data_IF_765173041973
#
_entry.id   IF_765173041973
#
_cell.length_a   1.000
_cell.length_b   1.000
_cell.length_c   1.000
_cell.angle_alpha   90.00
_cell.angle_beta   90.00
_cell.angle_gamma   90.00
#
_symmetry.space_group_name_H-M   'P 1'
#
loop_
_entity.id
_entity.type
_entity.pdbx_description
1 polymer ?
#
# COMPACT_ATOMS: atom_id res chain seq x y z
N UNK A 1 -11.15 -7.84 -16.68
CA UNK A 1 -9.65 -7.57 -15.72
C UNK A 1 -9.33 -8.60 -15.39
N UNK A 2 -10.36 -9.39 -14.43
CA UNK A 2 -10.05 -10.99 -14.05
C UNK A 2 -9.37 -12.20 -14.89
N UNK A 3 -9.61 -12.25 -16.20
CA UNK A 3 -9.45 -12.97 -17.24
C UNK A 3 -8.19 -12.32 -17.72
N UNK A 4 -8.19 -11.15 -17.84
CA UNK A 4 -6.92 -10.17 -18.84
C UNK A 4 -5.60 -10.53 -17.32
N UNK A 5 -5.67 -10.30 -16.36
CA UNK A 5 -4.87 -10.49 -15.12
C UNK A 5 -4.71 -11.68 -14.93
N UNK A 6 -5.53 -12.71 -14.81
CA UNK A 6 -5.36 -14.73 -15.49
C UNK A 6 -4.34 -14.58 -16.70
N UNK A 7 -4.78 -14.27 -17.96
CA UNK A 7 -4.31 -14.05 -19.13
C UNK A 7 -2.72 -13.73 -18.96
N UNK A 8 -2.78 -12.51 -18.27
CA UNK A 8 -1.26 -12.20 -18.25
C UNK A 8 -0.42 -12.82 -17.57
N UNK A 9 -0.47 -13.50 -16.31
CA UNK A 9 0.37 -14.58 -15.48
C UNK A 9 0.42 -15.78 -16.06
N UNK A 10 -0.55 -16.33 -16.74
CA UNK A 10 -0.43 -17.29 -17.30
C UNK A 10 0.23 -17.35 -18.81
N UNK A 11 -0.05 -16.18 -19.59
CA UNK A 11 1.20 -15.51 -20.70
C UNK A 11 3.16 -15.51 -20.18
N UNK A 12 2.50 -15.22 -18.77
CA UNK A 12 3.88 -14.82 -18.23
C UNK A 12 4.26 -16.34 -17.63
N UNK A 13 4.00 -17.13 -17.10
CA UNK A 13 3.94 -18.02 -16.78
C UNK A 13 4.84 -19.20 -18.06
N UNK A 14 4.09 -18.97 -18.94
CA UNK A 14 4.46 -19.90 -20.30
C UNK A 14 5.83 -18.90 -20.87
N UNK A 15 6.13 -17.56 -21.20
CA UNK A 15 7.39 -17.50 -21.67
C UNK A 15 8.66 -17.37 -20.96
N UNK A 16 8.06 -17.41 -19.47
CA UNK A 16 9.51 -18.08 -18.97
C UNK A 16 9.38 -19.33 -18.20
N UNK A 17 9.01 -20.27 -18.67
CA UNK A 17 8.96 -21.61 -18.68
C UNK A 17 8.55 -22.58 -16.75
N UNK A 18 7.53 -21.54 -16.89
CA UNK A 18 6.28 -21.84 -15.50
C UNK A 18 7.94 -21.28 -14.05
N UNK A 19 8.00 -20.03 -14.46
CA UNK A 19 8.90 -19.46 -13.83
C UNK A 19 10.38 -19.59 -13.54
N UNK A 20 11.04 -20.61 -14.14
CA UNK A 20 12.04 -21.14 -13.56
C UNK A 20 13.67 -20.87 -14.46
N UNK A 21 13.03 -19.39 -15.47
CA UNK A 21 14.10 -19.30 -16.09
C UNK A 21 14.60 -17.88 -14.82
N UNK A 22 16.21 -18.15 -14.87
CA UNK A 22 17.36 -17.55 -14.23
C UNK A 22 17.12 -15.95 -14.76
N UNK A 23 16.90 -15.26 -15.62
CA UNK A 23 17.28 -13.89 -16.41
C UNK A 23 16.00 -12.95 -16.19
N UNK A 24 14.51 -13.23 -16.37
CA UNK A 24 13.37 -12.53 -16.03
C UNK A 24 12.59 -12.11 -14.84
N UNK A 25 12.31 -11.41 -14.67
CA UNK A 25 11.27 -10.84 -13.67
C UNK A 25 10.02 -12.20 -13.66
N UNK A 26 10.12 -12.67 -12.13
CA UNK A 26 9.13 -13.66 -11.53
C UNK A 26 8.48 -13.24 -11.19
N UNK A 27 6.86 -13.41 -10.90
CA UNK A 27 5.88 -13.74 -10.08
C UNK A 27 6.64 -13.94 -8.41
N UNK A 28 5.90 -12.85 -8.07
CA UNK A 28 6.51 -12.69 -6.78
C UNK A 28 7.88 -12.79 -6.29
N UNK A 29 8.38 -11.41 -7.10
CA UNK A 29 9.57 -11.23 -6.59
C UNK A 29 10.00 -10.67 -5.65
N UNK A 30 9.09 -10.03 -4.93
CA UNK A 30 9.38 -9.91 -3.39
C UNK A 30 9.08 -10.35 -2.63
N UNK A 31 7.61 -11.20 -2.51
CA UNK A 31 7.57 -12.58 -2.02
C UNK A 31 8.87 -13.14 -1.55
N UNK A 32 9.51 -13.57 -2.39
CA UNK A 32 10.87 -14.17 -2.58
C UNK A 32 11.71 -13.76 -1.31
N UNK A 33 12.14 -12.43 -1.59
CA UNK A 33 12.57 -11.58 -0.38
C UNK A 33 12.21 -11.49 0.96
N UNK A 34 10.93 -11.63 0.79
CA UNK A 34 10.15 -12.25 2.51
C UNK A 34 10.14 -13.73 2.59
N UNK A 35 10.31 -14.39 1.81
CA UNK A 35 10.54 -15.52 2.40
C UNK A 35 11.99 -15.82 2.40
N UNK A 36 12.76 -15.55 1.75
CA UNK A 36 13.99 -15.87 2.15
C UNK A 36 14.45 -15.16 3.48
N UNK A 37 14.15 -14.03 3.83
CA UNK A 37 14.21 -13.51 5.10
C UNK A 37 13.75 -14.19 6.21
N UNK A 38 12.45 -15.03 5.97
CA UNK A 38 11.84 -16.01 6.96
C UNK A 38 12.93 -16.82 7.03
N UNK A 39 13.56 -17.75 6.08
CA UNK A 39 14.28 -18.41 6.04
C UNK A 39 15.20 -18.15 7.09
N UNK A 40 16.23 -17.41 6.72
CA UNK A 40 17.31 -16.90 7.49
C UNK A 40 16.58 -16.32 8.81
N UNK A 41 15.59 -16.24 8.82
CA UNK A 41 15.43 -16.26 10.63
C UNK A 41 15.29 -17.67 11.30
N UNK A 42 14.20 -18.49 10.37
CA UNK A 42 14.30 -20.07 10.91
C UNK A 42 15.47 -21.02 11.17
N UNK A 43 16.49 -20.42 10.56
CA UNK A 43 17.98 -21.10 10.73
C UNK A 43 19.09 -20.33 11.76
N UNK A 44 18.14 -19.07 12.70
CA UNK A 44 18.88 -18.64 13.63
C UNK A 44 19.73 -16.64 13.30
N UNK A 45 19.81 -17.07 11.49
CA UNK A 45 20.63 -16.03 11.25
C UNK A 45 19.99 -14.72 10.87
N UNK A 46 18.93 -14.22 11.75
CA UNK A 46 18.24 -13.06 11.58
C UNK A 46 18.96 -11.59 11.25
N UNK A 47 20.14 -11.39 11.74
CA UNK A 47 21.31 -10.38 11.52
C UNK A 47 21.48 -10.43 10.45
N UNK A 48 21.68 -11.85 9.74
CA UNK A 48 21.76 -11.55 7.89
C UNK A 48 21.02 -10.82 7.13
N UNK A 49 19.70 -10.67 7.79
CA UNK A 49 19.14 -10.23 6.97
C UNK A 49 18.81 -8.77 6.49
N UNK A 50 19.55 -7.69 7.54
CA UNK A 50 19.97 -6.41 7.64
C UNK A 50 21.01 -6.14 7.26
N UNK A 51 22.09 -6.88 6.65
CA UNK A 51 23.29 -6.93 6.00
C UNK A 51 22.99 -7.04 4.91
N UNK A 52 23.06 -5.98 3.58
CA UNK A 52 23.30 -6.13 2.30
C UNK A 52 23.83 -7.46 1.37
N UNK A 53 25.07 -7.55 1.57
CA UNK A 53 25.93 -8.77 0.89
C UNK A 53 25.66 -10.16 1.65
N UNK A 54 25.20 -9.74 3.14
CA UNK A 54 24.72 -11.66 4.03
C UNK A 54 23.56 -11.82 3.05
N UNK A 55 22.45 -11.08 2.57
CA UNK A 55 21.32 -11.26 2.71
C UNK A 55 20.76 -11.61 1.11
N UNK A 56 21.72 -10.70 0.17
CA UNK A 56 22.00 -11.20 -0.72
C UNK A 56 22.35 -12.66 -1.38
N UNK A 57 23.84 -13.23 -1.24
CA UNK A 57 24.25 -14.42 -0.62
C UNK A 57 23.27 -15.52 -0.06
N UNK A 58 22.33 -15.35 0.90
CA UNK A 58 21.09 -16.18 1.56
C UNK A 58 19.84 -16.07 -0.07
N UNK A 59 19.71 -15.02 -0.46
CA UNK A 59 18.34 -14.79 -1.88
C UNK A 59 18.98 -16.08 -2.85
N UNK A 60 20.44 -15.85 -3.08
CA UNK A 60 21.26 -16.49 -4.50
C UNK A 60 21.24 -18.32 -3.84
N UNK A 61 21.47 -18.44 -2.96
CA UNK A 61 21.49 -19.87 -2.44
C UNK A 61 20.23 -20.59 -2.60
N UNK A 62 19.36 -19.94 -1.84
CA UNK A 62 17.47 -20.25 -1.86
C UNK A 62 17.07 -20.56 -3.29
N UNK A 63 17.49 -19.91 -4.42
CA UNK A 63 17.15 -19.64 -5.44
C UNK A 63 17.60 -20.19 -6.45
N UNK A 64 18.88 -20.96 -6.50
CA UNK A 64 19.85 -21.74 -7.45
C UNK A 64 20.54 -20.56 -8.20
N UNK A 65 21.24 -18.98 -7.67
CA UNK A 65 21.48 -17.94 -8.46
C UNK A 65 20.54 -17.05 -8.74
N UNK A 66 21.19 -16.25 -8.32
CA UNK A 66 20.70 -14.54 -8.96
C UNK A 66 21.71 -14.13 -10.04
N UNK A 67 20.88 -13.06 -10.92
CA UNK A 67 22.27 -12.28 -11.72
C UNK A 67 22.94 -11.17 -10.67
N UNK A 68 24.52 -11.29 -10.83
CA UNK A 68 25.17 -10.25 -10.73
C UNK A 68 24.87 -9.08 -9.80
N UNK A 69 23.69 -8.68 -11.15
CA UNK A 69 23.46 -7.17 -10.91
C UNK A 69 21.68 -7.28 -10.47
N UNK A 70 21.36 -7.99 -9.83
CA UNK A 70 20.53 -7.97 -9.31
C UNK A 70 20.33 -7.14 -7.63
N UNK A 71 19.49 -6.25 -7.57
CA UNK A 71 19.70 -5.30 -5.99
C UNK A 71 18.77 -5.57 -5.44
N UNK A 72 18.80 -6.71 -4.16
CA UNK A 72 17.69 -6.98 -3.14
C UNK A 72 18.27 -6.76 -1.97
N UNK A 73 17.69 -5.48 -1.77
CA UNK A 73 18.44 -4.96 0.02
C UNK A 73 16.53 -5.85 0.66
N UNK A 74 16.75 -5.82 2.37
CA UNK A 74 16.04 -6.09 2.94
C UNK A 74 15.32 -4.47 3.28
N UNK A 75 14.23 -3.82 2.79
CA UNK A 75 14.12 -2.40 3.11
C UNK A 75 13.11 -2.17 4.14
N UNK A 76 12.60 -3.31 5.11
CA UNK A 76 11.73 -2.94 5.81
C UNK A 76 12.31 -2.94 7.37
N UNK A 77 11.29 -2.82 8.34
CA UNK A 77 11.07 -2.70 9.82
C UNK A 77 11.90 -3.64 10.29
N UNK A 78 12.40 -4.54 11.14
CA UNK A 78 12.35 -5.63 12.16
C UNK A 78 10.70 -5.91 12.65
N UNK A 79 10.17 -5.44 12.87
CA UNK A 79 8.37 -4.87 13.10
C UNK A 79 8.14 -6.37 11.45
N UNK A 80 8.25 -6.31 10.55
CA UNK A 80 8.06 -6.96 9.21
C UNK A 80 8.61 -7.94 9.40
N UNK A 81 9.70 -8.46 10.05
CA UNK A 81 10.62 -9.78 10.13
C UNK A 81 9.14 -10.54 10.80
N UNK A 82 8.89 -9.95 12.02
CA UNK A 82 8.24 -11.14 12.75
C UNK A 82 7.06 -11.51 11.91
N UNK A 83 6.32 -10.40 11.20
CA UNK A 83 4.95 -11.05 10.26
C UNK A 83 5.75 -12.37 9.23
N UNK A 84 7.14 -11.93 8.97
CA UNK A 84 7.25 -12.49 7.49
C UNK A 84 7.36 -14.62 7.92
N UNK A 85 7.62 -14.35 9.29
CA UNK A 85 9.08 -15.15 9.90
C UNK A 85 7.96 -17.01 9.70
N UNK A 86 6.79 -17.25 9.59
CA UNK A 86 6.25 -18.23 9.04
C UNK A 86 6.59 -18.38 7.95
N UNK A 87 6.62 -17.61 6.90
CA UNK A 87 6.91 -17.65 5.53
C UNK A 87 7.26 -19.12 4.83
N UNK A 88 8.08 -19.35 5.68
CA UNK A 88 9.29 -20.45 5.13
C UNK A 88 9.05 -21.98 5.80
N UNK A 89 7.98 -21.84 6.54
CA UNK A 89 7.54 -23.21 6.96
C UNK A 89 7.16 -23.88 5.79
N UNK A 90 6.65 -22.86 4.71
CA UNK A 90 6.36 -23.05 3.60
C UNK A 90 6.83 -23.48 2.46
N UNK A 91 6.97 -24.49 1.33
CA UNK A 91 7.88 -23.98 -0.06
C UNK A 91 7.18 -22.55 -0.38
N UNK A 92 8.05 -22.05 -1.37
CA UNK A 92 7.78 -20.61 -1.85
C UNK A 92 6.85 -20.51 -2.91
N UNK A 93 6.50 -21.95 -3.93
CA UNK A 93 5.18 -21.56 -4.35
C UNK A 93 3.84 -21.92 -3.93
N UNK A 94 3.65 -22.43 -2.27
CA UNK A 94 2.48 -22.53 -1.71
C UNK A 94 2.77 -21.22 -0.72
N UNK A 95 4.16 -21.05 -0.25
CA UNK A 95 3.84 -19.53 0.66
C UNK A 95 3.29 -18.60 -0.26
N UNK A 96 3.91 -18.07 -1.53
CA UNK A 96 2.70 -17.43 -2.65
C UNK A 96 1.65 -17.52 -2.67
N UNK A 97 1.00 -18.59 -2.38
CA UNK A 97 -0.77 -18.66 -2.51
C UNK A 97 -1.29 -18.74 -2.05
N UNK A 98 -0.59 -19.02 -0.53
CA UNK A 98 -1.01 -18.45 0.90
C UNK A 98 -1.27 -17.07 1.23
N UNK A 99 0.10 -16.75 0.97
CA UNK A 99 -0.37 -15.21 0.91
C UNK A 99 -0.68 -14.51 0.48
N UNK A 100 -0.75 -14.57 -0.82
CA UNK A 100 -1.61 -13.61 -2.00
C UNK A 100 -3.12 -14.13 -1.46
N UNK A 101 -3.77 -15.21 -1.75
CA UNK A 101 -5.23 -15.28 -1.53
C UNK A 101 -5.63 -15.00 0.01
N UNK A 102 -4.48 -15.45 1.25
CA UNK A 102 -5.50 -14.73 2.59
C UNK A 102 -4.90 -12.86 2.05
N UNK A 103 -4.03 -12.20 1.50
CA UNK A 103 -3.93 -11.00 1.79
C UNK A 103 -5.24 -10.50 0.85
N UNK A 104 -5.49 -10.80 -0.25
CA UNK A 104 -6.56 -11.06 -1.39
C UNK A 104 -7.83 -10.82 -0.67
N UNK A 105 -8.30 -11.94 -0.10
CA UNK A 105 -9.16 -12.21 0.84
C UNK A 105 -9.76 -10.91 2.08
N UNK A 106 -8.53 -10.82 2.67
CA UNK A 106 -8.82 -9.65 3.77
C UNK A 106 -8.62 -8.17 3.10
N UNK A 107 -8.10 -7.92 1.57
CA UNK A 107 -8.85 -6.97 0.79
C UNK A 107 -9.87 -6.68 0.46
N UNK A 108 -10.58 -7.54 0.22
CA UNK A 108 -11.37 -7.82 -0.62
C UNK A 108 -12.68 -7.40 0.70
N UNK A 109 -12.49 -8.31 1.79
CA UNK A 109 -13.18 -8.02 2.65
C UNK A 109 -13.44 -6.86 3.41
N UNK A 110 -12.25 -6.26 4.10
CA UNK A 110 -12.18 -5.37 4.43
C UNK A 110 -12.87 -3.97 3.77
N UNK A 111 -12.58 -3.77 1.95
CA UNK A 111 -12.22 -2.70 1.39
C UNK A 111 -14.01 -2.52 1.04
N UNK A 112 -14.60 -3.83 0.76
CA UNK A 112 -16.33 -4.22 0.95
C UNK A 112 -17.08 -3.37 2.02
N UNK A 113 -16.58 -3.84 3.24
CA UNK A 113 -16.84 -3.17 4.24
C UNK A 113 -17.20 -1.88 4.93
N UNK A 114 -16.20 -1.31 4.33
CA UNK A 114 -15.18 0.01 4.97
C UNK A 114 -16.23 1.01 3.98
N UNK A 115 -16.17 0.27 2.74
CA UNK A 115 -16.74 1.40 1.48
C UNK A 115 -18.36 0.99 1.95
N UNK A 116 -18.86 -0.05 2.24
CA UNK A 116 -20.34 -0.03 2.10
C UNK A 116 -21.06 -0.69 0.77
N UNK A 117 -19.98 -0.93 -0.06
CA UNK A 117 -20.45 -0.95 -1.65
C UNK A 117 -21.56 -2.47 -1.79
N UNK A 118 -21.45 -3.04 -0.76
CA UNK A 118 -22.50 -4.38 -0.67
C UNK A 118 -23.55 -4.19 -0.72
N UNK A 119 -24.00 -2.85 -0.04
CA UNK A 119 -25.21 -2.19 0.73
C UNK A 119 -25.79 -1.33 -0.11
N UNK A 120 -25.43 -1.01 -1.28
CA UNK A 120 -25.76 -0.51 -2.75
C UNK A 120 -26.28 -1.50 -4.15
N UNK A 121 -26.58 -1.09 -4.65
CA UNK A 121 -27.14 -1.56 -6.21
C UNK A 121 -26.73 -2.87 -6.49
N UNK A 122 -25.20 -3.20 -6.43
CA UNK A 122 -24.27 -4.26 -6.63
C UNK A 122 -25.02 -5.38 -5.95
N UNK A 123 -25.07 -5.42 -4.52
CA UNK A 123 -25.26 -6.37 -3.83
C UNK A 123 -23.35 -7.22 -3.24
N UNK A 124 -23.46 -7.91 -2.29
CA UNK A 124 -22.66 -8.38 -1.70
C UNK A 124 -21.19 -9.16 -3.27
N UNK A 125 -22.25 -10.10 -3.78
CA UNK A 125 -21.61 -11.01 -4.46
C UNK A 125 -20.48 -9.70 -5.38
N UNK A 126 -21.60 -9.27 -6.50
CA UNK A 126 -20.51 -7.81 -7.75
C UNK A 126 -19.93 -6.76 -6.47
N UNK A 127 -20.27 -6.26 -5.85
CA UNK A 127 -19.10 -5.72 -4.64
C UNK A 127 -17.71 -6.59 -5.01
N UNK A 128 -17.63 -7.77 -4.45
CA UNK A 128 -16.08 -8.89 -4.06
C UNK A 128 -15.67 -8.41 -5.35
N UNK A 129 -16.50 -8.82 -6.47
CA UNK A 129 -16.09 -9.05 -7.69
C UNK A 129 -15.46 -8.00 -8.53
N UNK A 130 -15.99 -6.63 -8.00
CA UNK A 130 -15.50 -5.12 -8.33
C UNK A 130 -14.19 -5.12 -7.70
N UNK A 131 -13.80 -5.32 -6.32
CA UNK A 131 -12.72 -4.85 -5.47
C UNK A 131 -12.06 -5.82 -6.26
N UNK A 132 -11.97 -7.23 -6.03
CA UNK A 132 -11.18 -8.07 -6.66
C UNK A 132 -10.41 -7.67 -7.91
N UNK A 133 -11.32 -7.22 -8.69
CA UNK A 133 -10.97 -7.04 -9.76
C UNK A 133 -10.28 -5.68 -10.39
N UNK A 134 -10.00 -4.96 -9.21
CA UNK A 134 -9.69 -3.71 -9.34
C UNK A 134 -7.70 -3.84 -9.82
N UNK A 135 -6.99 -2.89 -10.55
CA UNK A 135 -6.05 -3.26 -11.68
C UNK A 135 -4.84 -3.22 -10.07
N UNK A 136 -4.97 -2.64 -9.28
CA UNK A 136 -4.49 -1.99 -8.48
C UNK A 136 -3.99 -3.72 -6.99
N UNK A 137 -4.98 -4.78 -7.20
CA UNK A 137 -4.98 -5.40 -6.62
C UNK A 137 -4.24 -6.62 -7.24
N UNK A 138 -3.93 -6.50 -9.02
CA UNK A 138 -3.23 -7.27 -10.03
C UNK A 138 -1.98 -6.77 -9.46
N UNK A 139 -1.61 -5.78 -9.98
CA UNK A 139 -0.24 -5.65 -9.78
C UNK A 139 0.44 -5.89 -8.32
N UNK A 140 -0.19 -5.46 -7.33
CA UNK A 140 0.03 -6.27 -6.09
C UNK A 140 0.30 -7.82 -5.69
N UNK A 141 -0.08 -8.40 -6.79
CA UNK A 141 -0.19 -10.10 -6.39
C UNK A 141 0.79 -9.82 -7.40
N UNK A 142 1.15 -9.32 -8.53
CA UNK A 142 1.98 -10.14 -9.76
C UNK A 142 3.42 -9.57 -8.94
N UNK A 143 3.35 -8.73 -8.01
CA UNK A 143 4.78 -9.07 -7.02
C UNK A 143 5.36 -9.83 -5.85
N UNK A 144 3.84 -9.70 -5.51
CA UNK A 144 3.65 -10.93 -4.23
C UNK A 144 3.83 -9.85 -3.06
N UNK A 145 3.59 -8.39 -2.80
CA UNK A 145 3.79 -7.15 -2.50
C UNK A 145 2.64 -7.45 -1.35
N UNK A 146 2.83 -6.96 0.00
CA UNK A 146 2.61 -6.77 1.24
C UNK A 146 1.32 -5.42 1.19
N UNK A 147 1.46 -5.13 0.01
CA UNK A 147 0.26 -3.98 -0.29
C UNK A 147 -1.13 -4.26 0.15
N UNK A 148 -2.00 -5.41 -0.35
CA UNK A 148 -3.16 -5.69 0.17
C UNK A 148 -3.32 -5.85 1.54
N UNK A 149 -2.94 -6.34 1.96
CA UNK A 149 -2.68 -6.76 4.04
C UNK A 149 -2.51 -5.49 4.09
N UNK A 150 -1.58 -4.27 3.84
CA UNK A 150 -1.57 -2.98 5.06
C UNK A 150 -2.82 -1.99 4.86
N UNK A 151 -3.40 -2.19 3.47
CA UNK A 151 -4.53 -1.79 3.04
C UNK A 151 -5.71 -2.28 3.33
N UNK A 152 -5.68 -3.60 3.77
CA UNK A 152 -7.18 -4.36 4.34
C UNK A 152 -7.02 -4.37 5.79
N UNK A 153 -5.98 -3.81 6.36
CA UNK A 153 -5.36 -3.30 8.10
C UNK A 153 -6.17 -2.05 8.36
N UNK A 154 -5.53 -1.04 7.09
CA UNK A 154 -6.43 0.30 7.16
C UNK A 154 -7.54 0.36 7.28
N UNK A 155 -8.36 -0.44 6.24
CA UNK A 155 -9.88 -0.36 6.35
C UNK A 155 -10.53 -1.49 6.77
N UNK A 156 -10.00 -2.90 8.01
CA UNK A 156 -10.82 -3.04 8.51
C UNK A 156 -10.45 -2.24 10.22
N UNK A 157 -9.48 -1.67 10.29
CA UNK A 157 -9.28 -0.02 11.09
C UNK A 157 -10.56 0.79 10.95
N UNK A 158 -10.89 1.60 9.97
CA UNK A 158 -11.59 2.35 9.57
C UNK A 158 -13.19 2.09 10.45
N UNK A 159 -13.36 0.49 9.45
CA UNK A 159 -14.42 0.17 9.44
C UNK A 159 -15.04 -0.36 11.25
N UNK A 160 -14.26 -0.01 11.80
CA UNK A 160 -13.84 -0.66 13.52
C UNK A 160 -14.02 0.13 14.76
N UNK A 161 -13.79 1.46 13.81
CA UNK A 161 -13.49 2.63 14.92
C UNK A 161 -14.72 2.53 15.82
N UNK A 162 -15.90 2.98 15.80
CA UNK A 162 -16.69 3.04 16.07
C UNK A 162 -17.52 2.05 17.18
N UNK A 163 -17.50 1.32 16.53
CA UNK A 163 -17.96 0.06 17.38
C UNK A 163 -16.83 -1.20 17.90
N UNK A 164 -15.69 -1.47 17.74
CA UNK A 164 -14.63 -2.07 18.05
C UNK A 164 -13.33 -1.27 18.24
N UNK A 165 -13.08 -0.06 18.90
CA UNK A 165 -11.92 0.45 19.31
C UNK A 165 -10.31 -0.11 19.40
N UNK A 166 -10.69 -1.15 20.06
CA UNK A 166 -9.45 -1.96 20.56
C UNK A 166 -8.81 -2.65 19.09
N UNK A 167 -10.41 -3.68 18.66
CA UNK A 167 -9.67 -4.12 17.26
C UNK A 167 -9.15 -3.05 15.62
N UNK A 168 -9.56 -1.46 15.67
CA UNK A 168 -9.06 -0.48 15.27
C UNK A 168 -7.95 -0.25 15.47
N UNK A 169 -7.54 0.03 16.56
CA UNK A 169 -6.23 0.27 17.17
C UNK A 169 -5.42 -0.63 16.84
N UNK A 170 -5.73 -2.11 17.22
CA UNK A 170 -4.44 -3.22 16.97
C UNK A 170 -4.30 -2.83 15.26
N UNK A 171 -5.17 -3.17 14.34
CA UNK A 171 -4.95 -3.04 12.76
C UNK A 171 -4.37 -1.90 12.81
N UNK A 172 -4.14 -0.46 13.10
CA UNK A 172 -3.38 0.61 13.09
C UNK A 172 -2.34 0.45 13.23
N UNK A 173 -1.92 -0.14 14.52
CA UNK A 173 -0.50 -0.28 15.07
C UNK A 173 0.38 -1.60 14.66
N UNK A 174 -0.48 -2.31 14.06
CA UNK A 174 -0.15 -3.46 13.02
C UNK A 174 0.64 -2.71 11.60
N UNK A 175 0.25 -1.39 11.40
CA UNK A 175 1.33 -0.86 9.99
C UNK A 175 2.59 -0.19 10.56
N UNK A 176 3.09 -0.94 11.89
CA UNK A 176 4.27 -0.48 11.79
C UNK A 176 5.10 -1.53 11.09
N UNK A 177 4.78 -2.70 10.71
CA UNK A 177 5.35 -2.96 9.57
C UNK A 177 5.57 -2.57 8.36
N UNK A 178 4.84 -1.43 7.64
CA UNK A 178 5.27 -0.28 7.11
C UNK A 178 5.25 1.07 7.54
N UNK A 179 5.78 1.66 8.26
CA UNK A 179 5.01 2.87 8.98
C UNK A 179 5.08 3.97 7.99
N UNK A 180 5.64 4.15 6.49
CA UNK A 180 4.98 5.45 6.19
C UNK A 180 4.04 4.75 5.63
N UNK A 181 3.12 3.96 5.30
CA UNK A 181 1.68 3.96 5.17
C UNK A 181 0.79 4.04 6.14
N UNK A 182 1.12 4.23 7.40
CA UNK A 182 0.61 4.25 9.03
C UNK A 182 0.62 5.86 8.91
N UNK A 183 1.71 6.84 8.28
CA UNK A 183 1.98 7.67 8.79
C UNK A 183 0.95 9.12 9.41
N UNK A 184 -0.32 8.98 8.60
CA UNK A 184 -1.34 9.47 8.69
C UNK A 184 -2.33 9.47 9.49
N UNK A 185 -2.30 8.09 9.97
CA UNK A 185 -3.50 7.75 11.34
C UNK A 185 -3.05 8.60 12.39
N UNK A 186 -2.16 9.05 13.15
CA UNK A 186 -1.81 9.77 14.00
C UNK A 186 -2.83 11.18 14.35
N UNK A 187 -2.61 11.58 12.78
CA UNK A 187 -3.53 12.87 12.40
C UNK A 187 -4.44 12.53 12.36
N UNK A 188 -5.03 11.62 11.64
CA UNK A 188 -6.77 11.86 11.21
C UNK A 188 -7.29 11.19 12.60
N UNK A 189 -6.49 10.67 13.18
CA UNK A 189 -7.50 10.06 14.74
C UNK A 189 -7.39 10.91 15.67
N UNK A 190 -6.72 12.02 15.90
CA UNK A 190 -6.81 13.32 16.50
C UNK A 190 -7.62 14.19 15.72
N UNK A 191 -7.95 14.52 14.99
CA UNK A 191 -8.70 14.94 14.18
C UNK A 191 -10.28 14.75 14.34
N UNK A 192 -10.58 13.49 14.36
CA UNK A 192 -11.75 12.42 14.90
C UNK A 192 -11.83 12.61 16.40
N UNK A 193 -11.35 13.21 16.86
CA UNK A 193 -11.06 12.87 18.71
C UNK A 193 -11.00 11.40 18.85
N UNK A 194 -10.48 10.33 18.19
CA UNK A 194 -10.29 8.86 18.72
C UNK A 194 -9.42 8.17 19.17
N UNK A 195 -9.44 8.88 20.66
CA UNK A 195 -8.22 8.79 21.86
C UNK A 195 -8.06 7.45 22.36
N UNK A 196 -9.10 6.56 22.27
CA UNK A 196 -9.08 5.10 22.41
C UNK A 196 -8.64 4.35 21.18
N UNK A 197 -9.24 4.62 20.21
CA UNK A 197 -7.85 4.13 18.76
C UNK A 197 -7.05 4.18 18.69
N UNK A 198 -6.33 5.56 19.13
CA UNK A 198 -5.20 6.26 19.40
C UNK A 198 -4.13 5.35 20.38
N UNK A 199 -4.74 4.95 21.53
CA UNK A 199 -3.88 4.71 22.62
C UNK A 199 -3.81 2.84 22.38
N UNK A 200 -4.56 2.42 21.85
CA UNK A 200 -4.48 0.77 21.06
C UNK A 200 -3.68 0.94 20.00
N UNK A 201 -3.56 1.28 19.50
CA UNK A 201 -2.73 1.33 18.10
C UNK A 201 -1.36 2.13 18.64
N UNK A 202 -0.76 3.05 19.21
CA UNK A 202 0.45 2.90 20.15
C UNK A 202 0.92 1.92 20.84
N UNK A 203 -0.02 1.74 21.59
CA UNK A 203 0.36 0.23 22.29
C UNK A 203 0.39 -1.26 21.75
N UNK A 204 0.02 -1.44 20.39
CA UNK A 204 -0.09 -2.43 19.33
C UNK A 204 1.08 -1.91 18.91
N UNK A 205 1.62 -0.98 18.08
CA UNK A 205 3.02 -0.32 17.81
C UNK A 205 4.08 -0.62 18.44
N UNK A 206 4.42 -0.37 19.92
CA UNK A 206 5.18 -0.48 20.53
C UNK A 206 5.20 -2.28 21.18
N UNK A 207 4.21 -2.94 21.28
CA UNK A 207 4.64 -3.97 21.79
C UNK A 207 5.40 -4.85 20.39
N UNK A 208 4.67 -4.30 19.12
CA UNK A 208 5.19 -5.25 17.93
C UNK A 208 6.97 -4.71 18.08
N UNK A 209 7.02 -3.61 18.11
CA UNK A 209 8.82 -2.75 18.32
C UNK A 209 9.52 -3.73 19.03
N UNK A 210 9.16 -3.64 20.49
CA UNK A 210 9.59 -4.15 21.96
C UNK A 210 9.66 -5.82 21.29
N UNK A 211 9.01 -6.99 20.63
CA UNK A 211 9.28 -7.74 20.11
C UNK A 211 9.74 -8.34 19.21
N UNK A 212 10.09 -7.19 18.14
CA UNK A 212 11.11 -7.34 17.22
C UNK A 212 12.68 -7.43 17.75
N UNK A 213 12.64 -6.44 18.91
CA UNK A 213 14.29 -6.16 19.62
C UNK A 213 14.24 -7.16 20.46
N UNK A 214 13.02 -7.80 20.81
CA UNK A 214 13.83 -8.80 21.84
C UNK A 214 14.10 -9.86 21.07
N UNK A 215 13.45 -10.73 20.16
CA UNK A 215 13.82 -12.20 19.24
C UNK A 215 14.86 -11.67 18.15
N UNK A 216 15.13 -10.23 17.65
CA UNK A 216 16.24 -10.04 16.60
C UNK A 216 17.23 -9.40 17.14
N UNK A 217 17.32 -8.92 18.39
CA UNK A 217 18.12 -7.78 18.68
C UNK A 217 18.00 -6.41 18.62
N UNK A 218 18.85 -5.55 19.41
CA UNK A 218 18.76 -3.98 19.32
C UNK A 218 19.62 -3.71 18.08
N UNK A 219 20.58 -4.36 17.09
CA UNK A 219 21.27 -3.88 16.26
C UNK A 219 20.55 -3.78 14.72
N UNK A 220 19.40 -4.81 14.89
CA UNK A 220 18.18 -4.27 13.95
C UNK A 220 17.68 -3.18 13.31
N UNK A 221 17.34 -2.36 14.77
CA UNK A 221 17.18 -0.83 14.64
C UNK A 221 17.94 -0.36 13.63
N UNK A 222 19.30 0.02 14.37
CA UNK A 222 20.33 0.97 13.66
C UNK A 222 20.69 0.20 11.85
N UNK A 223 20.76 -0.85 12.08
CA UNK A 223 20.79 -1.31 10.57
C UNK A 223 20.04 -0.96 9.78
N UNK A 224 18.79 -1.43 9.98
CA UNK A 224 17.26 -0.89 9.31
C UNK A 224 17.42 0.42 9.02
N UNK A 225 17.60 1.34 10.17
CA UNK A 225 17.90 2.87 9.42
C UNK A 225 19.15 3.17 8.61
N UNK A 226 20.15 1.91 8.71
CA UNK A 226 21.32 2.28 7.72
C UNK A 226 20.84 1.94 6.16
N UNK A 227 19.94 0.86 6.12
CA UNK A 227 18.80 0.25 4.78
C UNK A 227 18.37 1.26 4.35
N UNK A 228 17.43 2.56 5.27
CA UNK A 228 16.43 3.52 4.86
C UNK A 228 17.72 4.45 4.27
N UNK A 229 18.66 4.90 4.57
CA UNK A 229 19.76 5.51 3.90
C UNK A 229 20.14 5.26 2.66
N UNK A 230 20.74 4.12 2.58
CA UNK A 230 20.76 3.52 1.50
C UNK A 230 19.90 3.19 -0.01
N UNK A 231 18.26 3.06 0.97
CA UNK A 231 17.23 2.94 -0.04
C UNK A 231 16.81 4.68 -0.51
N UNK A 232 17.31 6.02 0.11
CA UNK A 232 16.87 7.17 -0.05
C UNK A 232 18.54 7.57 -1.26
N UNK A 233 19.12 7.08 -0.96
CA UNK A 233 20.19 7.57 -2.08
C UNK A 233 20.42 6.80 -3.31
N UNK A 234 19.70 5.32 -3.44
CA UNK A 234 20.00 4.43 -4.15
C UNK A 234 18.89 4.59 -5.29
N UNK A 235 17.67 4.55 -4.68
CA UNK A 235 16.22 4.21 -4.99
C UNK A 235 15.71 5.69 -5.04
N UNK A 236 15.18 6.54 -4.33
CA UNK A 236 14.54 7.67 -4.05
C UNK A 236 15.65 8.71 -4.82
N UNK A 237 16.84 9.24 -4.52
CA UNK A 237 17.43 9.82 -4.96
C UNK A 237 18.29 9.66 -6.78
N UNK A 238 18.01 8.41 -7.19
CA UNK A 238 18.82 8.52 -8.54
C UNK A 238 18.26 7.32 -9.22
N UNK A 239 17.43 6.73 -8.89
CA UNK A 239 16.63 5.32 -10.01
C UNK A 239 16.04 5.94 -10.76
N UNK A 240 16.12 6.10 -11.92
CA UNK A 240 14.61 6.94 -13.12
C UNK A 240 13.63 5.37 -12.99
N UNK A 241 14.21 4.11 -13.11
CA UNK A 241 13.29 3.29 -13.08
C UNK A 241 11.92 3.21 -11.73
N UNK A 242 12.33 3.74 -11.01
CA UNK A 242 11.68 4.37 -8.97
C UNK A 242 10.85 5.07 -9.96
N UNK A 243 11.36 6.49 -10.33
CA UNK A 243 10.79 8.06 -11.04
C UNK A 243 9.39 7.40 -11.65
N UNK A 244 9.97 6.61 -12.52
CA UNK A 244 9.04 6.38 -13.64
C UNK A 244 7.61 5.85 -13.54
N UNK A 245 8.06 4.52 -11.99
CA UNK A 245 6.96 3.79 -11.40
C UNK A 245 6.25 4.35 -10.23
N UNK A 246 6.53 5.77 -10.12
CA UNK A 246 6.37 6.42 -9.04
C UNK A 246 5.05 7.52 -8.82
N UNK A 247 4.04 7.19 -8.46
CA UNK A 247 3.10 8.41 -8.83
C UNK A 247 3.31 9.81 -7.84
N UNK A 248 4.29 9.86 -7.44
CA UNK A 248 5.15 10.80 -6.40
C UNK A 248 5.15 11.95 -7.00
N UNK A 249 4.90 13.48 -6.14
CA UNK A 249 5.13 14.74 -6.95
C UNK A 249 6.60 14.80 -6.81
N UNK A 250 6.91 14.36 -5.73
CA UNK A 250 9.06 14.22 -5.82
C UNK A 250 9.43 13.36 -7.06
N UNK A 251 9.15 12.16 -7.46
CA UNK A 251 9.45 11.19 -8.62
C UNK A 251 9.10 12.43 -10.54
N UNK A 252 8.35 12.66 -10.09
CA UNK A 252 7.64 13.74 -11.50
C UNK A 252 8.62 14.81 -11.71
N UNK A 253 9.05 15.51 -10.13
CA UNK A 253 9.90 16.61 -10.27
C UNK A 253 11.66 15.94 -10.68
N UNK A 254 12.07 15.32 -10.27
CA UNK A 254 13.15 14.61 -10.51
C UNK A 254 12.82 13.69 -12.14
N UNK A 255 12.29 13.53 -12.78
CA UNK A 255 12.30 13.28 -14.50
C UNK A 255 12.15 14.43 -14.51
N UNK A 256 11.98 15.35 -14.39
CA UNK A 256 11.97 16.74 -15.14
C UNK A 256 13.48 17.48 -15.10
N UNK A 257 14.27 16.85 -14.25
CA UNK A 257 15.63 17.30 -14.04
C UNK A 257 15.35 18.38 -12.88
N UNK A 258 14.74 18.76 -11.94
CA UNK A 258 14.58 19.10 -10.63
C UNK A 258 15.39 18.93 -9.82
N UNK A 259 16.17 19.74 -9.40
CA UNK A 259 16.96 19.99 -7.86
C UNK A 259 16.48 19.15 -6.69
N UNK A 260 17.37 18.37 -5.95
CA UNK A 260 16.93 17.38 -4.90
C UNK A 260 15.82 17.87 -3.83
N UNK A 261 16.61 19.53 -3.35
CA UNK A 261 15.99 20.05 -2.40
C UNK A 261 14.43 21.24 -3.48
N UNK A 262 14.65 21.35 -4.58
CA UNK A 262 13.29 21.67 -4.97
C UNK A 262 12.45 20.61 -5.40
N UNK A 263 12.59 19.46 -5.73
CA UNK A 263 11.60 18.20 -5.29
C UNK A 263 11.06 17.84 -4.23
N UNK A 264 12.00 17.58 -2.93
CA UNK A 264 11.58 17.48 -1.67
C UNK A 264 10.72 18.92 -0.89
N UNK A 265 11.10 19.99 -0.76
CA UNK A 265 10.40 21.34 -0.62
C UNK A 265 9.01 20.91 -1.37
N UNK A 266 8.69 20.72 -2.57
CA UNK A 266 7.35 21.03 -3.52
C UNK A 266 6.73 19.44 -3.06
N UNK A 267 7.03 18.52 -3.28
CA UNK A 267 6.77 17.12 -2.28
C UNK A 267 6.20 17.65 -0.55
N UNK A 268 6.86 18.54 -0.26
CA UNK A 268 6.56 18.57 1.05
C UNK A 268 5.64 19.54 1.43
N UNK A 269 5.30 20.56 0.61
CA UNK A 269 3.99 21.11 0.53
C UNK A 269 2.43 20.86 0.00
N UNK A 270 3.03 19.90 -0.85
CA UNK A 270 1.64 19.16 -1.46
C UNK A 270 1.27 17.84 -0.21
N UNK A 271 2.26 17.51 0.40
CA UNK A 271 2.03 16.20 1.34
C UNK A 271 1.17 16.98 2.56
N UNK A 272 1.97 18.04 3.07
CA UNK A 272 1.14 19.42 3.69
C UNK A 272 -0.24 19.45 3.38
N UNK A 273 -0.76 20.01 2.53
CA UNK A 273 -1.84 20.17 1.52
C UNK A 273 -2.97 18.72 1.57
N UNK A 274 -2.21 17.87 1.47
CA UNK A 274 -2.87 16.10 1.07
C UNK A 274 -3.58 15.66 2.71
N UNK A 275 -2.19 16.38 3.64
CA UNK A 275 -2.74 15.93 5.40
C UNK A 275 -3.66 16.90 5.80
N UNK A 276 -3.86 18.06 5.24
CA UNK A 276 -4.79 18.87 6.28
C UNK A 276 -5.90 18.51 5.03
N UNK A 277 -6.38 18.09 4.08
CA UNK A 277 -7.47 17.15 3.41
C UNK A 277 -7.92 16.80 4.09
N UNK A 278 -7.05 15.29 4.24
CA UNK A 278 -7.43 14.07 5.00
C UNK A 278 -7.89 14.28 6.63
N UNK A 279 -7.26 15.59 7.13
CA UNK A 279 -7.79 16.36 8.49
C UNK A 279 -8.82 16.36 8.48
N UNK A 280 -8.98 17.46 7.23
CA UNK A 280 -10.72 17.79 7.20
C UNK A 280 -11.81 17.40 7.43
N UNK A 281 -11.27 15.99 6.44
CA UNK A 281 -12.19 15.13 5.77
C UNK A 281 -12.68 14.05 7.01
N UNK A 282 -12.12 14.06 8.13
CA UNK A 282 -12.03 12.79 9.23
C UNK A 282 -12.34 13.93 10.31
N UNK A 283 -12.20 14.83 10.47
CA UNK A 283 -13.13 15.92 11.40
C UNK A 283 -14.60 16.35 11.02
N UNK A 284 -14.59 16.31 9.63
CA UNK A 284 -16.50 17.26 9.45
C UNK A 284 -17.37 15.35 9.20
N UNK A 285 -16.55 14.51 8.55
CA UNK A 285 -17.50 13.44 8.76
C UNK A 285 -17.60 12.08 9.30
N UNK A 286 -18.47 11.27 9.34
CA UNK A 286 -18.28 10.12 10.25
C UNK A 286 -18.50 8.97 8.91
N UNK A 287 -18.63 8.97 7.75
CA UNK A 287 -18.58 8.09 6.78
C UNK A 287 -17.39 7.52 6.58
N UNK A 288 -17.61 6.37 6.88
CA UNK A 288 -16.54 5.51 6.52
C UNK A 288 -15.66 5.26 5.56
N UNK A 289 -16.72 5.33 4.28
CA UNK A 289 -16.36 4.99 2.65
C UNK A 289 -15.43 7.04 2.33
N UNK A 290 -16.11 7.99 2.65
CA UNK A 290 -15.15 8.86 2.52
C UNK A 290 -13.97 9.02 3.41
N UNK A 291 -13.85 8.72 4.31
CA UNK A 291 -12.92 8.53 5.41
C UNK A 291 -11.91 7.63 5.05
N UNK A 292 -11.98 6.32 4.51
CA UNK A 292 -11.44 5.37 3.46
C UNK A 292 -10.86 6.02 2.59
N UNK A 293 -11.60 6.59 1.85
CA UNK A 293 -11.05 7.41 0.37
C UNK A 293 -10.23 8.49 0.43
N UNK A 294 -10.17 9.32 1.69
CA UNK A 294 -9.27 10.24 2.26
C UNK A 294 -8.13 9.88 2.45
N UNK A 295 -8.11 9.16 3.16
CA UNK A 295 -7.01 8.59 3.82
C UNK A 295 -5.90 7.43 2.79
N UNK A 296 -6.81 6.80 1.78
CA UNK A 296 -6.31 6.08 0.92
C UNK A 296 -5.22 6.85 -0.33
N UNK A 297 -6.16 7.82 -0.69
CA UNK A 297 -5.47 8.70 -1.41
C UNK A 297 -4.60 9.85 -1.11
N UNK A 298 -4.33 10.08 0.43
CA UNK A 298 -3.92 11.11 0.99
C UNK A 298 -2.31 10.32 1.71
N UNK A 299 -2.62 9.18 2.13
CA UNK A 299 -1.26 8.12 2.00
C UNK A 299 -0.11 8.22 1.27
N UNK A 300 -1.00 8.10 -0.04
CA UNK A 300 0.20 7.84 -1.30
C UNK A 300 0.75 9.25 -1.79
N UNK A 301 0.21 10.43 -1.15
CA UNK A 301 0.48 12.00 -2.03
C UNK A 301 1.65 12.25 -0.51
N UNK A 302 0.92 12.01 0.54
CA UNK A 302 2.51 12.39 1.55
C UNK A 302 3.37 11.90 1.23
N UNK A 303 3.82 10.19 0.75
CA UNK A 303 4.67 9.23 1.06
C UNK A 303 5.56 9.46 -0.20
N UNK A 304 7.12 10.17 0.01
CA UNK A 304 7.68 10.46 -1.49
C UNK A 304 8.06 9.25 -1.99
N UNK A 305 8.47 7.90 -1.36
CA UNK A 305 8.52 6.60 -1.44
C UNK A 305 7.25 5.83 -1.53
N UNK A 306 6.85 5.82 -3.09
CA UNK A 306 6.02 5.29 -3.14
C UNK A 306 6.26 4.14 -4.73
N UNK A 307 5.40 3.00 -4.70
CA UNK A 307 5.81 2.14 -5.98
C UNK A 307 4.26 1.46 -6.28
N UNK A 308 4.07 1.66 -7.70
CA UNK A 308 3.16 0.77 -8.23
C UNK A 308 2.40 0.34 -7.52
N UNK A 309 2.41 -0.67 -6.90
CA UNK A 309 2.24 -1.76 -6.13
C UNK A 309 1.33 -1.20 -4.80
N UNK A 310 2.21 -0.19 -4.61
CA UNK A 310 1.18 0.49 -3.14
C UNK A 310 -0.28 1.07 -3.39
N UNK A 311 -0.06 1.64 -5.19
CA UNK A 311 -1.42 2.05 -5.37
C UNK A 311 -2.68 1.50 -5.02
N UNK A 312 -2.24 -0.35 -4.52
CA UNK A 312 -3.28 -1.07 -3.84
C UNK A 312 -4.63 0.11 -3.11
N UNK A 313 -3.73 1.08 -2.08
CA UNK A 313 -4.65 1.60 -1.38
C UNK A 313 -5.77 2.28 -2.13
N UNK A 314 -5.19 3.06 -3.44
CA UNK A 314 -6.76 3.42 -4.11
C UNK A 314 -7.54 2.71 -4.13
N UNK A 315 -7.68 1.29 -3.99
CA UNK A 315 -8.65 0.04 -3.72
C UNK A 315 -9.34 0.92 -2.73
N UNK A 316 -9.42 1.21 -1.93
CA UNK A 316 -10.43 2.04 -0.48
C UNK A 316 -10.72 3.43 -1.19
N UNK A 317 -9.82 4.03 -2.14
CA UNK A 317 -10.59 5.39 -2.81
C UNK A 317 -11.55 4.88 -3.60
N UNK A 318 -11.36 4.35 -4.21
CA UNK A 318 -12.46 4.05 -5.82
C UNK A 318 -13.33 3.27 -5.17
N UNK A 319 -13.80 2.14 -4.24
CA UNK A 319 -14.77 1.67 -3.55
C UNK A 319 -15.34 2.54 -2.85
N UNK A 320 -14.69 3.56 -2.27
CA UNK A 320 -15.35 4.70 -1.33
C UNK A 320 -16.14 5.66 -2.39
N UNK A 321 -15.70 6.25 -3.04
CA UNK A 321 -16.02 6.76 -4.19
C UNK A 321 -17.57 6.14 -4.88
N UNK A 322 -17.31 4.97 -5.32
CA UNK A 322 -17.78 4.52 -6.39
C UNK A 322 -19.35 3.73 -5.25
N UNK A 323 -19.29 3.67 -3.96
CA UNK A 323 -20.13 3.29 -3.48
C UNK A 323 -21.08 4.07 -2.81
N UNK A 324 -20.51 5.80 -2.53
CA UNK A 324 -21.06 6.89 -2.38
C UNK A 324 -21.63 7.63 -3.67
N UNK A 325 -21.33 7.21 -4.90
CA UNK A 325 -22.07 7.50 -6.13
C UNK A 325 -22.97 7.01 -6.44
N UNK A 326 -23.15 5.20 -6.40
CA UNK A 326 -24.14 4.84 -6.49
C UNK A 326 -25.49 4.93 -5.82
N UNK A 327 -24.90 5.07 -4.39
CA UNK A 327 -26.24 5.62 -3.59
C UNK A 327 -26.54 6.99 -3.28
N UNK A 328 -25.99 7.80 -3.97
CA UNK A 328 -26.56 9.20 -3.63
C UNK A 328 -26.10 10.56 -5.00
N UNK A 329 -26.27 8.92 -6.05
CA UNK A 329 -25.95 9.94 -7.23
C UNK A 329 -24.88 10.64 -7.19
N UNK A 330 -24.00 10.61 -8.65
CA UNK A 330 -22.94 11.38 -8.94
C UNK A 330 -22.94 12.67 -8.85
N UNK A 331 -21.55 13.24 -8.68
CA UNK A 331 -21.04 14.62 -8.99
C UNK A 331 -20.65 15.06 -10.53
N UNK A 332 -20.38 15.95 -10.78
CA UNK A 332 -19.78 16.35 -12.08
C UNK A 332 -18.61 15.81 -12.09
N UNK A 333 -17.97 15.34 -12.49
CA UNK A 333 -16.44 14.54 -13.03
C UNK A 333 -15.50 13.95 -12.33
N UNK A 334 -16.69 13.34 -11.21
CA UNK A 334 -16.22 12.44 -10.24
C UNK A 334 -16.58 10.68 -11.08
N UNK A 335 -16.74 10.99 -11.99
CA UNK A 335 -16.83 9.17 -12.93
C UNK A 335 -15.76 9.13 -13.60
N UNK A 336 -15.28 10.60 -14.84
CA UNK A 336 -14.11 10.57 -14.83
C UNK A 336 -12.64 9.95 -14.09
N UNK A 337 -12.68 10.96 -12.86
CA UNK A 337 -11.59 10.36 -11.97
C UNK A 337 -11.59 9.20 -11.97
N UNK A 338 -13.02 8.69 -11.23
CA UNK A 338 -12.79 7.50 -10.51
C UNK A 338 -11.88 6.58 -11.50
N UNK A 339 -12.06 6.37 -12.79
CA UNK A 339 -11.81 5.74 -13.87
C UNK A 339 -10.33 5.86 -13.77
N UNK A 340 -9.62 7.66 -14.27
CA UNK A 340 -8.30 7.57 -13.66
C UNK A 340 -7.74 7.01 -13.24
N UNK A 341 -8.42 6.93 -11.85
CA UNK A 341 -7.78 6.74 -10.66
C UNK A 341 -7.64 5.11 -10.45
N UNK A 342 -8.57 4.14 -11.16
CA UNK A 342 -8.34 2.79 -11.47
C UNK A 342 -7.96 2.65 -12.31
N UNK A 343 -7.18 3.11 -13.45
CA UNK A 343 -6.30 2.85 -14.35
C UNK A 343 -5.06 3.14 -13.97
N UNK A 344 -4.68 3.94 -12.94
CA UNK A 344 -3.52 4.33 -12.32
C UNK A 344 -2.55 2.95 -11.86
N UNK A 345 -2.38 2.40 -11.41
CA UNK A 345 -1.94 0.96 -10.91
C UNK A 345 -1.33 0.37 -12.13
N UNK A 346 -2.29 0.32 -13.18
CA UNK A 346 -1.57 -0.16 -14.81
C UNK A 346 -0.74 0.92 -15.27
N UNK A 347 -0.99 2.08 -15.44
CA UNK A 347 -0.23 2.97 -16.04
C UNK A 347 1.21 3.05 -15.28
N UNK A 348 1.06 3.28 -14.32
CA UNK A 348 2.59 3.07 -13.05
C UNK A 348 3.37 1.92 -13.67
N UNK A 349 2.76 0.67 -14.05
CA UNK A 349 3.07 -0.30 -14.14
C UNK A 349 4.34 -0.17 -15.44
N UNK A 350 3.10 -0.05 -16.19
CA UNK A 350 4.07 -0.11 -17.56
C UNK A 350 4.69 1.28 -17.99
N UNK A 351 4.66 2.20 -17.66
CA UNK A 351 5.40 3.61 -17.41
C UNK A 351 6.99 3.15 -17.34
N UNK A 352 7.26 2.27 -16.94
CA UNK A 352 8.79 1.94 -16.37
C UNK A 352 9.50 1.66 -17.83
N UNK A 353 8.25 1.17 -18.46
CA UNK A 353 8.42 0.91 -20.04
C UNK A 353 8.54 2.28 -20.91
N UNK A 354 7.30 2.56 -21.14
CA UNK A 354 6.60 3.05 -22.12
C UNK A 354 7.60 5.06 -21.90
N UNK A 355 8.19 5.26 -20.83
CA UNK A 355 9.11 6.38 -20.19
C UNK A 355 8.16 7.93 -21.01
N UNK A 356 6.59 7.55 -20.10
CA UNK A 356 5.84 9.05 -20.58
C UNK A 356 5.84 9.99 -19.22
N UNK A 357 5.71 10.61 -19.47
CA UNK A 357 5.76 11.89 -18.36
C UNK A 357 4.71 11.43 -17.32
N UNK A 358 4.89 11.56 -15.81
CA UNK A 358 4.48 11.21 -15.08
C UNK A 358 3.38 11.68 -14.64
N UNK A 359 2.13 11.60 -14.54
CA UNK A 359 0.77 11.68 -14.37
C UNK A 359 0.01 11.28 -13.01
N UNK A 360 0.82 10.16 -12.59
CA UNK A 360 -0.29 9.94 -10.90
C UNK A 360 -0.34 10.93 -10.15
N UNK A 361 0.43 12.04 -9.76
CA UNK A 361 0.11 13.11 -8.73
C UNK A 361 -0.92 13.63 -9.26
N UNK A 362 -1.37 14.13 -10.48
CA UNK A 362 -2.40 14.97 -10.64
C UNK A 362 -3.42 14.36 -10.42
N UNK A 363 -3.56 12.95 -10.96
CA UNK A 363 -4.73 12.34 -11.06
C UNK A 363 -4.81 12.19 -9.64
N UNK A 364 -3.93 11.48 -8.46
CA UNK A 364 -4.17 11.69 -7.15
C UNK A 364 -4.72 12.73 -6.44
N UNK A 365 -3.80 14.25 -6.42
CA UNK A 365 -4.78 15.33 -6.12
C UNK A 365 -6.34 15.54 -6.87
N UNK A 366 -6.36 15.10 -7.80
CA UNK A 366 -7.89 15.15 -8.60
C UNK A 366 -8.91 14.15 -7.98
N UNK A 367 -8.37 13.00 -7.18
CA UNK A 367 -8.94 12.23 -6.48
C UNK A 367 -9.36 12.60 -5.30
N UNK A 368 -8.34 13.43 -4.31
CA UNK A 368 -8.41 13.83 -3.03
C UNK A 368 -9.47 15.03 -3.32
N UNK A 369 -9.52 15.69 -4.25
CA UNK A 369 -10.54 16.89 -4.63
C UNK A 369 -11.38 16.69 -4.38
N UNK A 370 -12.12 15.56 -5.71
CA UNK A 370 -13.07 14.78 -5.48
C UNK A 370 -13.91 14.29 -4.40
N UNK A 371 -12.98 13.80 -3.28
CA UNK A 371 -13.57 12.85 -2.22
C UNK A 371 -13.33 14.71 -0.77
N UNK A 372 -12.83 15.91 -0.84
CA UNK A 372 -13.02 16.78 -0.34
C UNK A 372 -14.24 17.14 -0.83
N UNK A 373 -14.62 17.11 -2.10
CA UNK A 373 -15.71 18.17 -2.80
C UNK A 373 -17.03 17.53 -2.02
N UNK A 374 -16.97 16.19 -2.00
CA UNK A 374 -18.11 15.55 -1.45
C UNK A 374 -18.24 15.66 -0.36
N UNK A 375 -17.44 15.24 0.82
CA UNK A 375 -17.68 15.54 1.54
C UNK A 375 -18.35 16.58 2.37
N UNK A 376 -17.63 18.11 1.81
CA UNK A 376 -18.33 19.38 1.85
C UNK A 376 -19.92 19.69 1.34
N UNK A 377 -20.52 18.65 0.61
CA UNK A 377 -21.91 18.62 0.42
C UNK A 377 -23.02 17.60 1.02
N UNK A 378 -22.23 16.84 1.56
CA UNK A 378 -22.96 15.74 2.62
C UNK A 378 -23.58 16.21 3.27
N UNK A 379 -23.00 17.24 4.46
CA UNK A 379 -23.51 17.56 5.84
C UNK A 379 -24.51 18.69 5.28
N UNK A 380 -24.46 19.07 4.22
CA UNK A 380 -25.44 20.15 3.65
C UNK A 380 -26.93 19.14 3.31
N UNK A 381 -27.00 18.35 2.58
CA UNK A 381 -28.01 17.48 2.55
C UNK A 381 -28.85 16.59 3.47
N UNK A 382 -28.18 16.51 4.32
CA UNK A 382 -28.08 15.91 5.55
C UNK A 382 -28.99 17.17 6.33
N UNK A 383 -28.87 18.18 6.49
CA UNK A 383 -29.63 19.36 7.01
C UNK A 383 -30.62 19.70 6.35
N UNK A 384 -30.53 19.43 5.39
CA UNK A 384 -32.11 19.64 4.36
C UNK A 384 -33.10 18.80 4.91
N UNK A 385 -33.31 17.49 5.11
CA UNK A 385 -34.27 16.48 5.61
C UNK A 385 -34.83 17.18 6.92
N UNK A 386 -35.94 17.54 6.99
CA UNK A 386 -36.90 18.00 8.09
C UNK A 386 -37.43 16.43 8.14
N UNK A 387 -36.89 15.98 9.22
CA UNK A 387 -37.83 14.90 9.73
C UNK A 387 -39.56 15.05 10.25
#
# INVERSE_FOLDING_TARGET
MLVIGIGFVALWAWVTHGFSTSGGWRPGSDLLVFWSASHAVLQGQASTVFDYSAFSRTVAEVTGGLPRSAFIPWLYPPTFLLFVTPLALLPLPLAYFVFLSASACAFVCATVRVSGLAQGPLGSAAARYVVLAMPCAMVCAIFGQNALITAALAAFAIASIDRRPAVAGICIGMLVIKPQLGILFPLVLIAAREWKVFGYAALTAALFLIASVVLFGSPSLGQFAGNIGMARELILEHDVRFWLASPSVFASLRLIGASLAAAELTHGAVALIAACGAWTIWRSTRDTALRAAALGTATLIVTPYVWHYELTWLGLSCAGLLATGLRRGWLRGEQPVLLLVWLLPVFEFINQILRLPQIGPVILLLMLLAVLRRARIDPLLQASDPS
#
